data_IF_166678492715
#
_entry.id   IF_166678492715
#
_cell.length_a   1.000
_cell.length_b   1.000
_cell.length_c   1.000
_cell.angle_alpha   90.00
_cell.angle_beta   90.00
_cell.angle_gamma   90.00
#
_symmetry.space_group_name_H-M   'P 1'
#
loop_
_entity.id
_entity.type
_entity.pdbx_description
1 polymer ?
#
# COMPACT_ATOMS: atom_id res chain seq x y z
N UNK A 1 -43.83 12.15 -0.08
CA UNK A 1 -42.82 12.45 -0.36
C UNK A 1 -41.39 11.79 -1.02
N UNK A 2 -40.72 12.51 -2.30
CA UNK A 2 -40.11 11.54 -3.06
C UNK A 2 -38.85 10.77 -2.36
N UNK A 3 -38.76 9.96 -3.33
CA UNK A 3 -37.30 8.92 -2.98
C UNK A 3 -35.74 10.08 -2.93
N UNK A 4 -35.42 9.53 -1.39
CA UNK A 4 -34.52 10.55 -1.01
C UNK A 4 -34.22 11.55 -1.52
N UNK A 5 -33.93 12.31 -0.76
CA UNK A 5 -33.22 13.42 -0.48
C UNK A 5 -31.80 13.36 0.53
N UNK A 6 -31.15 11.73 0.22
CA UNK A 6 -30.14 11.48 1.15
C UNK A 6 -28.87 12.32 0.91
N UNK A 7 -28.81 13.23 -0.30
CA UNK A 7 -28.08 14.43 -0.94
C UNK A 7 -28.20 15.40 -0.08
N UNK A 8 -29.48 15.85 -0.15
CA UNK A 8 -29.97 16.99 0.63
C UNK A 8 -29.11 17.15 2.22
N UNK A 9 -29.82 15.60 2.61
CA UNK A 9 -29.19 15.75 4.22
C UNK A 9 -27.51 15.92 4.61
N UNK A 10 -27.41 14.89 3.62
CA UNK A 10 -25.68 15.17 3.92
C UNK A 10 -24.89 16.62 3.34
N UNK A 11 -25.92 17.45 2.57
CA UNK A 11 -25.61 18.80 2.34
C UNK A 11 -25.54 19.85 3.49
N UNK A 12 -27.04 19.60 4.71
CA UNK A 12 -27.48 19.97 5.49
C UNK A 12 -25.83 19.45 6.64
N UNK A 13 -25.64 18.58 6.81
CA UNK A 13 -24.49 18.13 7.81
C UNK A 13 -22.76 19.03 6.96
N UNK A 14 -23.12 18.91 6.23
CA UNK A 14 -21.66 19.51 5.50
C UNK A 14 -21.25 20.80 5.92
N UNK A 15 -22.78 21.62 5.60
CA UNK A 15 -23.01 23.08 6.08
C UNK A 15 -22.61 23.18 7.32
N UNK A 16 -23.61 22.01 8.35
CA UNK A 16 -23.09 22.57 9.91
C UNK A 16 -22.20 22.31 10.18
N UNK A 17 -21.05 21.38 9.80
CA UNK A 17 -19.99 21.03 10.05
C UNK A 17 -18.83 22.66 9.15
N UNK A 18 -19.23 23.15 7.91
CA UNK A 18 -18.76 24.65 8.03
C UNK A 18 -18.86 25.33 8.41
N UNK A 19 -20.14 25.78 9.38
CA UNK A 19 -20.53 26.30 9.80
C UNK A 19 -20.03 26.58 11.70
N UNK A 20 -19.01 25.73 11.47
CA UNK A 20 -18.64 25.16 13.06
C UNK A 20 -19.34 24.15 14.06
N UNK A 21 -21.00 23.89 13.63
CA UNK A 21 -21.72 23.56 14.40
C UNK A 21 -21.45 21.90 14.86
N UNK A 22 -21.07 21.72 14.18
CA UNK A 22 -20.09 20.28 14.06
C UNK A 22 -18.59 20.39 14.42
N UNK A 23 -18.29 20.05 15.47
CA UNK A 23 -16.56 19.93 15.07
C UNK A 23 -15.95 18.49 14.92
N UNK A 24 -14.32 19.17 14.81
CA UNK A 24 -13.91 17.75 14.36
C UNK A 24 -13.85 16.93 15.66
N UNK A 25 -14.44 15.69 15.63
CA UNK A 25 -13.94 14.66 16.46
C UNK A 25 -15.79 14.25 16.94
N UNK A 26 -16.75 15.29 16.94
CA UNK A 26 -17.97 14.49 17.38
C UNK A 26 -18.49 13.48 16.83
N UNK A 27 -18.81 12.62 17.69
CA UNK A 27 -19.67 11.69 17.33
C UNK A 27 -21.24 11.91 16.92
N UNK A 28 -21.13 11.15 15.28
CA UNK A 28 -22.43 11.18 14.54
C UNK A 28 -23.39 10.53 15.27
N UNK A 29 -24.98 10.33 15.35
CA UNK A 29 -25.88 9.30 16.25
C UNK A 29 -25.46 8.26 15.53
N UNK A 30 -26.15 6.82 16.24
CA UNK A 30 -26.31 5.73 15.56
C UNK A 30 -26.97 5.73 14.48
N UNK A 31 -26.92 5.20 13.20
CA UNK A 31 -27.90 5.65 11.81
C UNK A 31 -29.32 5.25 12.17
N UNK A 32 -29.55 4.25 13.29
CA UNK A 32 -30.86 3.96 13.59
C UNK A 32 -31.92 5.35 14.52
N UNK A 33 -30.84 5.99 15.05
CA UNK A 33 -31.00 7.22 16.04
C UNK A 33 -31.62 8.66 15.05
N UNK A 34 -30.22 8.25 14.15
CA UNK A 34 -30.52 9.54 13.12
C UNK A 34 -31.79 9.31 12.19
N UNK A 35 -32.13 8.30 11.61
CA UNK A 35 -33.19 8.04 11.43
C UNK A 35 -34.29 8.02 11.64
N UNK A 36 -34.52 7.88 13.58
CA UNK A 36 -35.65 7.88 13.82
C UNK A 36 -35.92 9.70 14.20
N UNK A 37 -34.73 10.74 14.48
CA UNK A 37 -34.76 11.96 14.68
C UNK A 37 -35.08 12.41 13.30
N UNK A 38 -34.69 12.29 12.30
CA UNK A 38 -35.06 13.11 10.74
C UNK A 38 -36.36 12.17 10.18
N UNK A 39 -37.08 11.22 10.89
CA UNK A 39 -37.97 10.89 10.57
C UNK A 39 -38.45 10.34 8.91
N UNK A 40 -36.75 9.71 8.49
CA UNK A 40 -36.69 8.88 7.47
C UNK A 40 -36.05 7.43 7.83
N UNK A 41 -36.16 6.58 6.99
CA UNK A 41 -35.65 5.32 6.35
C UNK A 41 -34.45 4.93 7.27
N UNK A 42 -33.91 3.65 8.21
CA UNK A 42 -32.58 3.53 8.26
C UNK A 42 -31.88 3.60 6.71
N UNK A 43 -32.48 2.32 5.70
CA UNK A 43 -31.41 2.52 4.49
C UNK A 43 -31.28 4.37 4.23
N UNK A 44 -31.77 5.44 4.02
CA UNK A 44 -31.49 6.59 3.75
C UNK A 44 -30.82 6.92 4.81
N UNK A 45 -30.47 6.76 5.96
CA UNK A 45 -29.96 7.54 7.01
C UNK A 45 -28.46 6.83 6.28
N UNK A 46 -28.35 5.53 6.58
CA UNK A 46 -27.04 4.42 5.69
C UNK A 46 -26.91 5.46 4.47
N UNK A 47 -27.56 5.84 3.42
CA UNK A 47 -26.87 6.52 2.52
C UNK A 47 -26.33 7.71 2.92
N UNK A 48 -26.93 8.55 3.95
CA UNK A 48 -25.87 9.96 4.13
C UNK A 48 -24.93 9.75 4.79
N UNK A 49 -24.62 8.87 5.63
CA UNK A 49 -23.57 8.16 6.29
C UNK A 49 -22.14 8.12 5.35
N UNK A 50 -22.78 7.23 4.16
CA UNK A 50 -21.73 6.41 3.13
C UNK A 50 -21.49 7.92 2.22
N UNK A 51 -22.73 8.68 2.21
CA UNK A 51 -22.12 10.21 1.19
C UNK A 51 -20.99 10.55 2.10
N UNK A 52 -21.44 11.37 3.43
CA UNK A 52 -20.22 11.70 4.66
C UNK A 52 -18.94 11.43 4.24
N UNK A 53 -19.04 9.82 4.67
CA UNK A 53 -17.79 9.14 4.21
C UNK A 53 -17.07 9.16 3.27
N UNK A 54 -17.42 9.35 1.72
CA UNK A 54 -17.42 9.43 0.65
C UNK A 54 -16.77 11.05 0.18
N UNK A 55 -17.19 11.57 0.49
CA UNK A 55 -16.71 13.04 1.01
C UNK A 55 -15.72 13.56 1.98
N UNK A 56 -15.32 11.89 2.70
CA UNK A 56 -14.65 12.90 3.60
C UNK A 56 -14.88 13.44 4.70
N UNK A 57 -15.95 13.84 4.80
CA UNK A 57 -16.48 14.80 6.56
C UNK A 57 -16.69 13.91 7.35
N UNK A 58 -16.42 12.78 7.33
CA UNK A 58 -17.00 11.97 8.49
C UNK A 58 -15.76 10.44 8.12
N UNK A 59 -15.68 10.08 9.40
CA UNK A 59 -14.79 8.85 9.47
C UNK A 59 -15.36 7.77 10.56
N UNK A 60 -15.43 6.16 10.26
CA UNK A 60 -15.96 5.60 11.46
C UNK A 60 -15.25 4.66 11.78
N UNK A 61 -15.09 4.47 12.75
CA UNK A 61 -14.29 3.28 13.67
C UNK A 61 -15.05 2.24 14.77
N UNK A 62 -14.44 1.17 13.56
CA UNK A 62 -15.25 0.00 14.17
C UNK A 62 -15.53 -0.23 15.78
N UNK A 63 -16.93 -0.75 16.31
CA UNK A 63 -16.94 -0.99 17.53
C UNK A 63 -16.87 0.32 18.41
N UNK A 64 -16.93 1.77 17.31
CA UNK A 64 -17.06 3.07 18.66
C UNK A 64 -18.01 3.86 17.80
N UNK A 65 -18.29 3.89 16.30
CA UNK A 65 -19.10 4.77 15.56
C UNK A 65 -18.88 5.35 14.84
N UNK A 66 -19.30 6.35 13.84
CA UNK A 66 -18.45 7.70 13.38
C UNK A 66 -18.92 8.73 13.89
N UNK A 67 -17.79 8.98 13.14
CA UNK A 67 -17.30 10.97 13.97
C UNK A 67 -16.73 11.85 12.68
N UNK A 68 -17.21 13.14 13.10
CA UNK A 68 -16.94 13.89 11.80
C UNK A 68 -15.29 13.81 11.70
N UNK A 69 -14.88 14.09 10.62
CA UNK A 69 -13.60 13.77 10.09
C UNK A 69 -12.89 15.59 10.23
N UNK A 70 -11.62 15.74 10.94
CA UNK A 70 -10.57 16.35 10.52
C UNK A 70 -10.75 17.14 9.16
N UNK A 71 -10.58 18.74 9.02
CA UNK A 71 -10.33 19.22 7.83
C UNK A 71 -8.86 18.82 7.34
N UNK A 72 -8.98 17.14 7.48
CA UNK A 72 -7.33 17.13 7.08
C UNK A 72 -7.75 17.27 5.46
N UNK A 73 -6.96 18.37 4.84
CA UNK A 73 -5.79 17.94 3.32
C UNK A 73 -6.05 16.83 2.98
N UNK A 74 -7.05 16.98 1.82
CA UNK A 74 -7.21 15.24 1.07
C UNK A 74 -5.48 14.87 1.10
N UNK A 75 -5.31 13.79 2.19
CA UNK A 75 -4.14 12.98 2.63
C UNK A 75 -3.37 12.04 1.31
N UNK A 76 -4.64 12.30 0.13
CA UNK A 76 -3.76 11.26 -0.78
C UNK A 76 -3.53 12.44 -1.90
N UNK A 77 -3.23 13.69 -1.75
CA UNK A 77 -2.72 14.48 -2.22
C UNK A 77 -1.18 15.04 -1.91
N UNK A 78 -0.93 15.34 -0.89
CA UNK A 78 0.40 15.67 -0.30
C UNK A 78 1.15 14.78 -0.01
N UNK A 79 1.96 14.07 -0.72
CA UNK A 79 3.51 13.74 -0.82
C UNK A 79 4.13 14.65 -0.79
N UNK A 80 3.68 15.49 0.10
CA UNK A 80 4.80 16.88 0.59
C UNK A 80 6.19 16.41 0.77
N UNK A 81 7.07 16.87 -0.11
CA UNK A 81 8.16 16.84 0.05
C UNK A 81 9.03 16.13 1.31
N UNK A 82 9.50 15.08 1.23
CA UNK A 82 10.38 14.30 2.38
C UNK A 82 11.44 15.00 3.08
N UNK A 83 11.72 16.41 2.72
CA UNK A 83 12.82 17.34 3.19
C UNK A 83 12.35 18.05 4.61
N UNK A 84 11.92 18.01 5.67
CA UNK A 84 11.56 18.41 6.66
C UNK A 84 12.30 18.47 7.54
N UNK A 85 12.35 18.90 8.88
CA UNK A 85 13.09 18.92 9.98
C UNK A 85 12.01 18.01 11.31
N UNK A 86 10.70 16.84 10.11
CA UNK A 86 9.64 16.64 10.77
C UNK A 86 10.17 15.14 10.89
N UNK A 87 9.99 14.29 11.70
CA UNK A 87 10.19 12.44 11.94
C UNK A 87 9.34 12.05 11.62
N UNK A 88 9.86 11.29 10.24
CA UNK A 88 9.02 10.92 9.53
C UNK A 88 8.66 9.08 8.88
N UNK A 89 7.36 8.66 10.00
CA UNK A 89 6.69 7.22 9.72
C UNK A 89 5.86 7.18 8.91
N UNK A 90 5.82 8.33 7.63
CA UNK A 90 4.63 7.89 6.69
C UNK A 90 4.71 6.86 5.84
N UNK A 91 6.74 7.44 5.35
CA UNK A 91 6.74 6.93 4.32
C UNK A 91 8.17 5.49 4.27
N UNK A 92 8.23 4.33 3.50
CA UNK A 92 8.90 3.56 3.83
C UNK A 92 9.51 3.46 2.11
N UNK A 93 11.01 4.37 2.45
CA UNK A 93 11.98 5.07 1.66
C UNK A 93 13.08 4.44 1.95
N UNK A 94 14.02 3.13 2.48
CA UNK A 94 15.35 2.98 2.95
C UNK A 94 16.26 3.40 1.73
N UNK A 95 16.73 4.51 2.55
CA UNK A 95 17.76 5.17 2.24
C UNK A 95 19.05 4.77 3.30
N UNK A 96 20.29 4.13 2.86
CA UNK A 96 20.99 3.22 3.64
C UNK A 96 22.67 3.93 3.53
N UNK A 97 22.90 4.86 4.45
CA UNK A 97 24.54 5.19 4.84
C UNK A 97 25.71 4.83 3.62
N UNK A 98 26.01 5.45 2.93
CA UNK A 98 26.97 5.35 1.64
C UNK A 98 26.59 4.55 0.22
N UNK A 99 24.95 4.55 0.39
CA UNK A 99 24.63 3.87 -0.82
C UNK A 99 24.66 4.82 -1.85
N UNK A 100 24.47 6.27 -1.67
CA UNK A 100 24.45 7.06 -3.14
C UNK A 100 26.07 6.83 -3.76
N UNK A 101 27.23 6.13 -2.93
CA UNK A 101 28.77 6.10 -3.24
C UNK A 101 28.68 4.49 -4.24
N UNK A 102 28.13 3.24 -3.37
CA UNK A 102 27.95 2.74 -4.47
C UNK A 102 26.74 2.60 -5.74
N UNK A 103 25.75 3.09 -5.65
CA UNK A 103 24.97 3.38 -7.03
C UNK A 103 25.98 3.91 -7.78
N UNK A 104 26.45 4.94 -7.21
CA UNK A 104 27.41 6.21 -8.04
C UNK A 104 28.85 5.19 -9.20
N UNK A 105 29.16 4.49 -7.97
CA UNK A 105 30.14 3.90 -9.01
C UNK A 105 29.47 2.85 -9.46
N UNK A 106 28.21 1.69 -9.92
CA UNK A 106 27.77 1.53 -10.71
C UNK A 106 27.68 2.25 -11.71
N UNK A 107 27.09 3.48 -11.51
CA UNK A 107 26.31 4.39 -12.86
C UNK A 107 27.60 4.86 -13.54
N UNK A 108 28.93 4.66 -13.09
CA UNK A 108 30.17 5.29 -13.53
C UNK A 108 30.32 4.65 -14.96
N UNK A 109 30.49 5.47 -15.77
CA UNK A 109 30.85 5.44 -17.78
C UNK A 109 28.95 5.46 -18.37
N UNK A 110 28.02 5.75 -17.85
CA UNK A 110 26.95 5.86 -18.42
C UNK A 110 26.52 7.28 -18.91
N UNK A 111 27.89 7.92 -18.52
CA UNK A 111 27.75 9.84 -19.01
C UNK A 111 28.86 9.59 -20.35
N UNK A 112 29.36 8.41 -20.90
CA UNK A 112 30.10 8.06 -21.99
C UNK A 112 29.13 8.55 -23.07
N UNK A 113 29.43 8.97 -24.20
CA UNK A 113 28.84 9.29 -25.31
C UNK A 113 27.95 7.95 -26.19
N UNK A 114 28.62 7.32 -26.28
CA UNK A 114 28.00 5.74 -26.40
C UNK A 114 27.03 5.36 -25.81
N UNK A 115 26.69 5.23 -24.71
CA UNK A 115 26.47 4.80 -23.35
C UNK A 115 25.54 5.14 -23.61
N UNK A 116 25.41 6.48 -23.41
CA UNK A 116 24.29 7.81 -23.07
C UNK A 116 23.58 7.89 -24.79
N UNK A 117 23.97 7.88 -25.79
CA UNK A 117 23.15 7.05 -27.01
C UNK A 117 22.52 6.29 -27.32
N UNK A 118 22.68 5.45 -26.46
CA UNK A 118 21.88 4.10 -26.17
C UNK A 118 20.67 4.33 -25.29
N UNK A 119 21.32 4.81 -23.84
CA UNK A 119 20.19 5.20 -22.80
C UNK A 119 18.53 6.28 -23.39
N UNK A 120 19.57 7.50 -24.37
CA UNK A 120 18.17 8.22 -24.54
C UNK A 120 17.31 7.88 -26.43
N UNK A 121 17.68 6.17 -26.53
CA UNK A 121 16.85 5.82 -27.35
C UNK A 121 15.33 5.55 -26.94
N UNK A 122 14.21 5.15 -27.61
CA UNK A 122 12.96 5.27 -26.98
C UNK A 122 13.07 3.87 -25.98
N UNK A 123 12.66 3.65 -25.48
CA UNK A 123 12.66 2.43 -24.79
C UNK A 123 11.05 1.30 -24.78
N UNK A 124 11.17 -0.11 -25.33
CA UNK A 124 9.89 -0.49 -25.25
C UNK A 124 9.45 -1.25 -23.40
N UNK A 125 8.27 -1.64 -23.72
CA UNK A 125 7.98 -2.54 -22.32
C UNK A 125 8.19 -3.69 -22.09
N UNK A 126 9.27 -4.31 -23.34
CA UNK A 126 9.72 -5.94 -23.40
C UNK A 126 11.51 -5.51 -23.11
N UNK A 127 12.07 -4.35 -23.16
CA UNK A 127 13.47 -4.22 -22.69
C UNK A 127 14.38 -5.13 -24.19
N UNK A 128 15.90 -4.92 -23.71
CA UNK A 128 16.31 -5.80 -24.80
C UNK A 128 16.38 -7.06 -24.04
N UNK A 129 16.71 -8.20 -25.05
CA UNK A 129 17.40 -9.54 -24.38
C UNK A 129 18.01 -9.54 -23.41
N UNK A 130 19.28 -8.88 -22.88
CA UNK A 130 20.17 -8.75 -22.38
C UNK A 130 19.60 -8.44 -20.65
N UNK A 131 18.53 -7.10 -20.94
CA UNK A 131 17.93 -6.85 -19.31
C UNK A 131 16.92 -7.89 -19.22
N UNK A 132 16.21 -8.77 -20.01
CA UNK A 132 15.39 -9.60 -19.80
C UNK A 132 15.68 -10.82 -18.96
N UNK A 133 16.94 -11.25 -19.74
CA UNK A 133 17.54 -12.13 -19.00
C UNK A 133 18.10 -12.09 -17.71
N UNK A 134 18.63 -10.73 -17.62
CA UNK A 134 19.14 -10.14 -16.29
C UNK A 134 18.15 -10.48 -15.66
N UNK A 135 16.89 -9.52 -15.82
CA UNK A 135 16.07 -9.59 -14.69
C UNK A 135 15.27 -10.70 -14.50
N UNK A 136 14.84 -11.71 -15.41
CA UNK A 136 14.84 -13.25 -15.19
C UNK A 136 15.81 -13.83 -13.65
N UNK A 137 16.78 -13.74 -13.96
CA UNK A 137 17.73 -14.07 -13.10
C UNK A 137 18.00 -13.89 -11.80
N UNK A 138 17.53 -12.19 -11.73
CA UNK A 138 17.45 -11.25 -10.46
C UNK A 138 16.60 -11.47 -9.59
N UNK A 139 14.96 -11.77 -10.54
CA UNK A 139 14.11 -12.11 -9.97
C UNK A 139 13.80 -13.54 -9.48
N UNK A 140 14.47 -14.58 -9.92
CA UNK A 140 14.45 -16.04 -9.12
C UNK A 140 14.69 -15.81 -7.17
N UNK A 141 13.86 -16.78 -7.31
CA UNK A 141 13.23 -16.72 -5.67
C UNK A 141 13.08 -18.22 -5.36
N UNK A 142 13.66 -19.00 -4.68
CA UNK A 142 13.66 -20.22 -4.60
C UNK A 142 13.50 -21.35 -5.44
N UNK A 143 12.54 -21.73 -5.76
CA UNK A 143 12.15 -22.83 -6.86
C UNK A 143 11.59 -21.96 -8.35
N UNK A 144 11.24 -20.79 -7.81
CA UNK A 144 11.19 -19.96 -9.09
C UNK A 144 11.62 -19.01 -9.78
N UNK A 145 11.31 -19.28 -10.66
CA UNK A 145 12.64 -18.81 -12.11
C UNK A 145 11.47 -17.99 -13.00
N UNK A 146 11.31 -16.98 -13.62
CA UNK A 146 10.48 -16.66 -14.68
C UNK A 146 11.42 -16.91 -15.98
N UNK A 147 10.84 -17.08 -16.94
CA UNK A 147 10.91 -16.78 -18.62
C UNK A 147 11.37 -15.94 -19.03
N UNK A 148 12.92 -15.58 -19.28
CA UNK A 148 12.91 -13.87 -20.13
C UNK A 148 11.85 -13.23 -20.93
N UNK A 149 11.61 -13.92 -21.57
CA UNK A 149 10.61 -14.07 -22.55
C UNK A 149 9.20 -13.07 -21.88
N UNK A 150 8.74 -13.88 -20.94
CA UNK A 150 7.58 -13.15 -20.56
C UNK A 150 7.61 -11.94 -19.24
N UNK A 151 9.11 -11.51 -19.12
CA UNK A 151 9.23 -9.99 -18.26
C UNK A 151 8.45 -8.90 -19.05
N UNK A 152 8.04 -7.93 -18.35
CA UNK A 152 7.78 -6.79 -19.04
C UNK A 152 8.42 -5.70 -18.22
N UNK A 153 8.42 -4.54 -18.43
CA UNK A 153 9.01 -3.58 -18.03
C UNK A 153 8.15 -2.13 -17.78
N UNK A 154 8.10 -1.45 -16.70
CA UNK A 154 7.26 -0.13 -16.50
C UNK A 154 8.21 1.06 -15.67
N UNK A 155 8.07 1.90 -15.60
CA UNK A 155 8.71 2.89 -15.14
C UNK A 155 9.16 3.10 -13.61
N UNK A 156 8.04 2.00 -13.05
CA UNK A 156 8.02 1.71 -11.63
C UNK A 156 6.80 1.05 -11.12
N UNK A 157 7.39 0.48 -9.59
CA UNK A 157 6.06 -0.77 -9.27
C UNK A 157 4.38 -0.11 -8.80
N UNK A 158 4.09 1.33 -9.31
CA UNK A 158 2.76 1.91 -9.39
C UNK A 158 2.34 1.52 -10.66
N UNK A 159 2.97 1.65 -11.54
CA UNK A 159 2.82 1.93 -12.96
C UNK A 159 2.12 0.60 -13.12
N UNK A 160 3.34 -1.04 -12.66
CA UNK A 160 2.94 -2.56 -13.03
C UNK A 160 1.61 -2.62 -12.18
N UNK A 161 1.39 -2.01 -11.07
CA UNK A 161 0.07 -2.44 -10.58
C UNK A 161 -1.14 -1.82 -11.95
N UNK A 162 -1.23 -0.69 -11.95
CA UNK A 162 -1.65 0.13 -13.20
C UNK A 162 -2.02 -0.43 -14.27
N UNK A 163 -1.15 -1.47 -14.97
CA UNK A 163 -0.98 -2.34 -16.15
C UNK A 163 -1.54 -3.74 -15.75
N UNK A 164 -1.08 -4.37 -14.96
CA UNK A 164 -1.51 -5.21 -14.22
C UNK A 164 -3.32 -5.56 -14.32
N UNK A 165 -3.48 -4.52 -13.46
CA UNK A 165 -5.29 -4.23 -13.06
C UNK A 165 -5.75 -4.23 -14.60
N UNK A 166 -5.03 -2.82 -15.47
CA UNK A 166 -5.86 -2.72 -17.22
C UNK A 166 -6.27 -3.89 -17.48
N UNK A 167 -4.58 -5.12 -17.70
CA UNK A 167 -4.97 -6.51 -18.23
C UNK A 167 -5.89 -7.50 -17.67
N UNK A 168 -6.27 -7.11 -16.68
CA UNK A 168 -7.04 -8.37 -16.33
C UNK A 168 -8.44 -8.20 -15.77
N UNK A 169 -9.06 -6.64 -15.49
CA UNK A 169 -9.71 -5.98 -15.14
C UNK A 169 -10.75 -5.50 -15.86
N UNK A 170 -11.53 -5.38 -16.85
CA UNK A 170 -12.34 -4.52 -17.43
C UNK A 170 -12.99 -3.60 -16.61
N UNK A 171 -13.29 -2.46 -17.21
CA UNK A 171 -13.81 -1.15 -17.12
C UNK A 171 -15.50 -1.51 -16.56
N UNK A 172 -15.92 -0.87 -15.40
CA UNK A 172 -16.92 -1.76 -14.80
C UNK A 172 -16.64 -3.20 -14.13
N UNK A 173 -15.53 -3.53 -13.90
CA UNK A 173 -15.03 -4.74 -13.31
C UNK A 173 -14.86 -4.42 -11.77
N UNK A 174 -15.01 -5.56 -11.13
CA UNK A 174 -14.22 -6.24 -9.64
C UNK A 174 -13.07 -6.65 -9.75
N UNK A 175 -12.34 -6.05 -8.88
CA UNK A 175 -11.13 -6.74 -8.16
C UNK A 175 -10.70 -6.89 -7.01
N UNK A 176 -10.82 -8.23 -6.19
CA UNK A 176 -11.09 -8.53 -4.73
C UNK A 176 -9.52 -8.17 -4.36
N UNK A 177 -9.39 -7.13 -3.21
CA UNK A 177 -8.36 -7.10 -2.64
C UNK A 177 -8.26 -7.04 -0.83
N UNK A 178 -7.46 -7.32 -0.39
CA UNK A 178 -7.15 -7.21 0.92
C UNK A 178 -7.53 -6.14 1.78
N UNK A 179 -8.70 -6.43 3.05
CA UNK A 179 -9.37 -5.20 3.60
C UNK A 179 -8.57 -4.56 3.86
N UNK A 180 -7.10 -4.55 4.42
CA UNK A 180 -6.22 -3.70 4.34
C UNK A 180 -5.58 -3.53 3.43
N UNK A 181 -5.29 -2.79 2.61
CA UNK A 181 -4.51 -2.96 1.34
C UNK A 181 -3.72 -1.82 1.28
N UNK A 182 -2.50 -1.66 -0.21
CA UNK A 182 -1.54 -0.13 -0.24
C UNK A 182 -2.61 0.82 -0.46
N UNK A 183 -2.01 2.04 -0.10
CA UNK A 183 -3.25 2.73 -0.27
C UNK A 183 -3.48 3.25 -2.23
N UNK A 184 -2.26 3.19 -2.98
CA UNK A 184 -2.14 3.61 -3.75
C UNK A 184 -2.96 2.82 -4.82
N UNK A 185 -3.44 1.34 -4.34
CA UNK A 185 -4.96 0.78 -5.51
C UNK A 185 -5.98 1.48 -5.45
N UNK A 186 -6.15 2.27 -4.34
CA UNK A 186 -7.35 2.53 -4.11
C UNK A 186 -7.73 3.96 -4.64
N UNK A 187 -6.27 4.42 -5.72
CA UNK A 187 -6.35 5.87 -6.61
C UNK A 187 -6.60 5.71 -7.71
N UNK A 188 -5.86 4.27 -8.29
CA UNK A 188 -5.24 3.86 -9.48
C UNK A 188 -7.02 3.18 -9.65
N UNK A 189 -7.29 1.93 -9.47
CA UNK A 189 -8.41 1.24 -9.57
C UNK A 189 -9.85 2.06 -10.25
N UNK A 190 -10.18 3.10 -9.42
CA UNK A 190 -11.10 4.18 -9.75
C UNK A 190 -11.08 4.64 -11.54
N UNK A 191 -9.81 5.06 -11.22
CA UNK A 191 -8.89 5.77 -12.85
C UNK A 191 -8.94 4.85 -13.84
N UNK A 192 -9.64 3.58 -13.44
CA UNK A 192 -9.70 2.62 -14.51
C UNK A 192 -10.93 2.50 -14.87
N UNK A 193 -11.87 2.72 -13.64
CA UNK A 193 -13.18 1.97 -13.95
C UNK A 193 -13.61 0.86 -13.50
N UNK A 194 -12.90 0.56 -12.37
CA UNK A 194 -12.53 -0.56 -11.57
C UNK A 194 -13.36 -0.68 -9.86
N UNK A 195 -13.93 -1.22 -9.93
CA UNK A 195 -14.22 -1.43 -8.27
C UNK A 195 -13.43 -2.32 -7.53
N UNK A 196 -13.27 -1.62 -6.19
CA UNK A 196 -12.31 -2.72 -5.14
C UNK A 196 -13.24 -3.47 -4.33
N UNK A 197 -12.96 -5.16 -4.10
CA UNK A 197 -14.37 -5.50 -3.26
C UNK A 197 -13.31 -5.56 -1.86
N UNK A 198 -13.45 -5.46 -1.13
CA UNK A 198 -12.47 -5.71 0.34
C UNK A 198 -12.67 -7.35 0.66
N UNK A 199 -11.69 -7.87 0.59
CA UNK A 199 -11.38 -9.22 0.73
C UNK A 199 -11.08 -9.49 2.22
N UNK A 200 -12.29 -10.42 3.23
CA UNK A 200 -11.27 -10.63 4.77
C UNK A 200 -10.24 -11.46 5.12
N UNK A 201 -9.87 -10.95 5.80
CA UNK A 201 -8.18 -11.15 5.97
C UNK A 201 -7.77 -11.82 7.57
N UNK A 202 -7.16 -12.69 8.09
CA UNK A 202 -7.05 -13.03 9.36
C UNK A 202 -5.06 -13.16 9.42
N UNK A 203 -4.94 -13.44 10.40
CA UNK A 203 -3.35 -13.57 11.05
C UNK A 203 -2.47 -14.14 9.76
N UNK A 204 -3.16 -14.77 8.95
CA UNK A 204 -1.97 -15.12 7.73
C UNK A 204 -2.52 -15.18 6.83
N UNK A 205 -2.99 -13.61 6.59
CA UNK A 205 -3.75 -12.82 5.01
C UNK A 205 -5.05 -13.22 4.57
N UNK A 206 -5.23 -12.96 2.85
CA UNK A 206 -6.12 -12.91 2.98
C UNK A 206 -6.82 -14.31 3.20
N UNK A 207 -8.58 -14.39 3.50
CA UNK A 207 -9.07 -15.77 3.60
C UNK A 207 -9.40 -15.99 2.08
N UNK A 208 -9.18 -17.38 2.03
CA UNK A 208 -10.18 -18.15 0.70
C UNK A 208 -11.61 -18.44 0.95
N UNK A 209 -11.89 -18.13 1.40
CA UNK A 209 -13.78 -18.85 1.46
C UNK A 209 -14.28 -17.36 1.80
N UNK A 210 -13.80 -15.81 2.01
CA UNK A 210 -13.88 -14.35 1.54
C UNK A 210 -14.02 -14.19 0.31
N UNK A 211 -13.05 -14.67 -0.68
CA UNK A 211 -12.57 -14.94 -2.06
C UNK A 211 -13.49 -15.48 -2.64
N UNK A 212 -14.61 -16.87 -2.16
CA UNK A 212 -15.28 -17.85 -2.67
C UNK A 212 -16.60 -17.23 -2.74
N UNK A 213 -16.49 -16.28 -1.51
CA UNK A 213 -17.89 -15.34 -0.64
C UNK A 213 -18.40 -14.48 -2.19
N UNK A 214 -16.98 -13.38 -2.07
CA UNK A 214 -17.20 -11.68 -2.68
C UNK A 214 -17.19 -12.51 -4.41
N UNK A 215 -17.15 -13.51 -5.00
CA UNK A 215 -17.14 -13.93 -6.58
C UNK A 215 -18.54 -14.34 -6.52
N UNK A 216 -18.67 -15.21 -5.70
CA UNK A 216 -20.81 -15.95 -5.45
C UNK A 216 -21.19 -14.38 -5.82
N UNK A 217 -21.47 -13.45 -4.46
CA UNK A 217 -21.84 -12.44 -4.35
C UNK A 217 -21.85 -11.97 -5.63
N UNK A 218 -20.85 -11.50 -6.78
CA UNK A 218 -20.55 -10.48 -7.89
C UNK A 218 -19.71 -10.95 -8.30
N UNK A 219 -19.44 -11.54 -9.50
CA UNK A 219 -18.11 -12.05 -10.14
C UNK A 219 -16.76 -10.97 -10.04
N UNK A 220 -15.39 -11.39 -9.55
CA UNK A 220 -14.52 -11.00 -9.29
C UNK A 220 -13.83 -11.05 -10.99
N UNK A 221 -12.95 -9.96 -11.42
CA UNK A 221 -12.51 -10.62 -12.42
C UNK A 221 -10.62 -10.71 -12.04
N UNK A 222 -10.55 -10.55 -10.94
CA UNK A 222 -8.91 -10.54 -10.49
C UNK A 222 -8.91 -10.10 -9.38
N UNK A 223 -7.81 -10.94 -8.65
CA UNK A 223 -7.93 -10.28 -7.21
C UNK A 223 -5.93 -9.53 -6.97
N UNK A 224 -5.79 -8.85 -6.10
CA UNK A 224 -4.94 -8.34 -6.13
C UNK A 224 -3.99 -8.31 -4.34
N UNK A 225 -3.13 -8.90 -4.02
CA UNK A 225 -2.79 -9.18 -2.99
C UNK A 225 -1.16 -9.24 -2.79
N UNK A 226 -1.01 -8.77 -1.51
CA UNK A 226 0.59 -9.01 -0.68
C UNK A 226 1.19 -9.75 -0.13
N UNK A 227 1.22 -11.26 -0.86
CA UNK A 227 1.56 -12.56 0.11
C UNK A 227 2.84 -12.47 0.81
N UNK A 228 4.03 -11.61 0.56
CA UNK A 228 5.25 -11.47 1.17
C UNK A 228 5.35 -9.98 1.89
N UNK A 229 5.42 -9.91 3.39
CA UNK A 229 5.95 -8.91 3.71
C UNK A 229 4.35 -8.11 3.25
N UNK A 230 3.79 -8.52 4.07
CA UNK A 230 2.23 -7.13 3.58
C UNK A 230 2.22 -5.97 4.37
N UNK A 231 2.14 -4.90 3.21
CA UNK A 231 1.81 -3.36 3.84
C UNK A 231 0.21 -3.09 4.05
N UNK A 232 -0.45 -2.98 4.91
CA UNK A 232 0.55 -2.68 6.84
C UNK A 232 0.88 -3.52 7.18
N UNK A 233 0.52 -4.78 7.42
CA UNK A 233 0.18 -5.55 8.67
C UNK A 233 1.87 -6.53 8.72
N UNK A 234 2.72 -6.39 7.95
CA UNK A 234 3.89 -7.23 8.04
C UNK A 234 4.18 -9.06 7.76
N UNK A 235 2.66 -8.96 7.22
CA UNK A 235 2.23 -10.76 7.42
C UNK A 235 2.83 -11.21 6.35
N UNK A 236 3.80 -12.81 6.23
CA UNK A 236 4.54 -13.27 5.17
C UNK A 236 2.93 -14.80 5.20
N UNK A 237 2.62 -14.87 4.07
CA UNK A 237 1.16 -15.79 3.93
C UNK A 237 2.03 -17.59 4.19
N UNK A 238 1.45 -17.68 4.86
CA UNK A 238 2.31 -19.55 4.86
C UNK A 238 1.74 -20.10 4.08
N UNK A 239 2.83 -21.13 4.06
CA UNK A 239 2.33 -22.08 2.71
C UNK A 239 1.21 -22.92 2.47
N UNK A 240 0.83 -23.14 3.68
CA UNK A 240 -0.68 -23.99 3.56
C UNK A 240 -1.89 -23.03 2.98
N UNK A 241 -1.89 -21.98 3.69
CA UNK A 241 -2.87 -20.56 3.41
C UNK A 241 -2.36 -20.20 1.42
N UNK A 242 -1.31 -20.24 1.19
CA UNK A 242 -0.99 -20.13 -0.41
C UNK A 242 -1.51 -21.36 -1.34
N UNK A 243 -1.33 -22.33 -0.54
CA UNK A 243 -2.24 -23.76 -1.12
C UNK A 243 -3.70 -23.83 -1.35
N UNK A 244 -4.36 -23.48 -0.37
CA UNK A 244 -5.68 -22.75 -0.25
C UNK A 244 -6.21 -22.17 -0.62
N UNK A 245 -5.63 -20.89 -0.76
CA UNK A 245 -6.12 -19.97 -1.52
C UNK A 245 -5.89 -20.28 -3.16
N UNK A 246 -5.06 -20.82 -3.83
CA UNK A 246 -4.36 -20.70 -4.94
C UNK A 246 -5.45 -22.02 -5.50
N UNK A 247 -5.91 -23.02 -4.82
CA UNK A 247 -7.08 -23.99 -4.94
C UNK A 247 -8.31 -22.82 -5.40
N UNK A 248 -8.44 -21.91 -4.73
CA UNK A 248 -10.39 -21.53 -4.58
C UNK A 248 -9.89 -20.33 -6.23
N UNK A 249 -8.55 -19.94 -6.40
CA UNK A 249 -8.38 -19.34 -7.45
C UNK A 249 -8.40 -19.91 -9.11
N UNK A 250 -8.00 -21.36 -8.47
CA UNK A 250 -7.60 -22.40 -9.80
C UNK A 250 -9.37 -22.77 -10.11
N UNK A 251 -10.58 -23.04 -9.16
CA UNK A 251 -11.33 -23.24 -9.54
C UNK A 251 -12.43 -21.66 -9.75
N UNK A 252 -12.09 -20.90 -9.76
CA UNK A 252 -12.48 -19.25 -10.26
C UNK A 252 -12.74 -19.32 -11.45
N UNK A 253 -11.32 -20.07 -11.88
CA UNK A 253 -10.28 -19.28 -13.15
C UNK A 253 -9.73 -17.48 -13.29
N UNK A 254 -9.71 -17.24 -12.11
CA UNK A 254 -9.07 -15.66 -12.03
C UNK A 254 -8.05 -15.39 -11.73
N UNK A 255 -7.29 -14.36 -12.12
CA UNK A 255 -6.00 -14.50 -12.19
C UNK A 255 -5.67 -13.41 -10.69
N UNK A 256 -4.21 -14.22 -10.44
CA UNK A 256 -3.61 -13.27 -9.04
C UNK A 256 -3.02 -12.14 -9.40
N UNK A 257 -3.01 -10.43 -9.23
CA UNK A 257 -2.13 -9.95 -9.25
C UNK A 257 -0.99 -9.92 -7.99
N UNK A 258 -0.15 -10.28 -7.77
CA UNK A 258 0.94 -10.86 -6.41
C UNK A 258 1.86 -9.83 -6.39
N UNK A 259 1.57 -8.34 -6.04
CA UNK A 259 2.79 -7.25 -4.99
C UNK A 259 3.74 -7.20 -4.20
N UNK A 260 4.79 -8.21 -5.05
CA UNK A 260 6.02 -8.67 -4.47
C UNK A 260 6.97 -7.39 -3.87
N UNK A 261 7.02 -6.04 -3.98
CA UNK A 261 7.80 -5.07 -3.79
C UNK A 261 8.27 -5.36 -2.88
N UNK A 262 8.05 -6.03 -1.69
CA UNK A 262 8.29 -5.85 -0.05
C UNK A 262 9.20 -7.97 0.19
N UNK A 263 9.29 -8.40 -0.92
CA UNK A 263 9.47 -9.72 -1.36
C UNK A 263 10.86 -10.07 -1.10
N UNK A 264 11.42 -8.80 -1.32
CA UNK A 264 12.65 -8.85 -1.33
C UNK A 264 13.51 -8.87 -0.05
N UNK A 265 12.57 -8.87 1.24
CA UNK A 265 13.17 -8.77 2.66
C UNK A 265 12.84 -10.22 3.22
N UNK A 266 12.25 -11.12 2.37
CA UNK A 266 12.04 -12.44 2.57
C UNK A 266 12.45 -13.36 1.84
N UNK A 267 12.70 -14.56 2.20
CA UNK A 267 13.24 -15.52 1.13
C UNK A 267 12.36 -16.65 0.67
N UNK A 268 11.07 -16.32 0.85
CA UNK A 268 9.70 -16.64 0.37
C UNK A 268 9.65 -16.73 -1.01
N UNK A 269 9.52 -18.03 -1.59
CA UNK A 269 8.81 -17.58 -3.00
C UNK A 269 7.46 -16.65 -3.43
N UNK A 270 7.77 -16.36 -4.65
CA UNK A 270 6.35 -15.86 -4.77
C UNK A 270 5.17 -16.85 -5.15
N UNK A 271 3.77 -16.70 -4.73
CA UNK A 271 2.53 -17.70 -5.62
C UNK A 271 3.04 -18.38 -7.22
N UNK A 272 3.56 -17.33 -7.88
CA UNK A 272 3.35 -18.16 -9.17
C UNK A 272 4.36 -19.60 -9.35
N UNK A 273 5.40 -19.73 -7.76
CA UNK A 273 6.12 -20.70 -7.99
C UNK A 273 5.23 -21.76 -7.84
N UNK A 274 3.77 -21.39 -7.43
CA UNK A 274 2.45 -22.90 -7.21
C UNK A 274 1.84 -22.51 -8.43
N UNK A 275 1.63 -21.40 -8.69
CA UNK A 275 0.55 -20.91 -9.78
C UNK A 275 1.17 -20.69 -10.52
N UNK A 276 1.99 -20.76 -11.92
CA UNK A 276 2.80 -19.70 -12.72
C UNK A 276 1.32 -19.31 -13.86
N UNK A 277 0.82 -19.83 -14.01
CA UNK A 277 -0.31 -19.72 -15.06
C UNK A 277 -1.36 -18.72 -14.55
N UNK A 278 -1.68 -18.32 -13.18
CA UNK A 278 -2.75 -18.03 -12.42
C UNK A 278 -2.36 -16.81 -11.78
N UNK A 279 -1.01 -16.83 -11.73
CA UNK A 279 -0.68 -15.11 -11.19
C UNK A 279 0.66 -14.35 -11.91
N UNK A 280 0.39 -13.51 -11.51
CA UNK A 280 1.11 -11.84 -12.46
C UNK A 280 2.02 -11.48 -10.95
N UNK A 281 3.46 -11.65 -10.94
CA UNK A 281 4.06 -11.25 -9.97
C UNK A 281 4.99 -9.40 -10.41
N UNK A 282 4.20 -8.64 -9.45
CA UNK A 282 5.00 -7.16 -9.80
C UNK A 282 5.88 -7.21 -8.86
N UNK A 283 7.04 -6.56 -9.69
CA UNK A 283 7.82 -6.24 -8.61
C UNK A 283 8.73 -4.89 -9.17
N UNK A 284 9.36 -3.97 -8.00
CA UNK A 284 10.42 -2.84 -9.01
C UNK A 284 11.74 -2.43 -7.79
N UNK A 285 12.82 -2.18 -8.57
CA UNK A 285 14.09 -1.25 -7.86
C UNK A 285 13.68 -0.19 -6.95
N UNK A 286 11.99 0.65 -6.58
CA UNK A 286 12.12 1.21 -5.99
C UNK A 286 12.42 1.77 -4.53
N UNK A 287 11.88 -0.35 -3.85
CA UNK A 287 12.42 -0.43 -2.34
C UNK A 287 14.18 -1.05 -2.25
N UNK A 288 14.16 -1.99 -3.21
CA UNK A 288 15.94 -2.02 -3.30
C UNK A 288 17.09 -1.67 -3.58
N UNK A 289 16.51 -0.29 -4.73
CA UNK A 289 17.55 0.87 -4.71
C UNK A 289 17.10 2.27 -4.59
N UNK A 290 16.16 2.66 -4.82
CA UNK A 290 15.55 4.31 -4.84
C UNK A 290 14.52 4.54 -5.37
N UNK A 291 13.20 5.29 -5.15
CA UNK A 291 11.64 6.07 -5.92
C UNK A 291 12.92 6.21 -7.03
N UNK A 292 13.61 7.37 -6.81
CA UNK A 292 14.23 8.05 -7.83
C UNK A 292 14.80 7.21 -9.02
N UNK A 293 15.45 6.31 -8.86
CA UNK A 293 16.07 5.81 -9.63
C UNK A 293 15.31 4.15 -9.59
N UNK A 294 14.77 3.64 -10.46
CA UNK A 294 14.01 3.09 -10.35
C UNK A 294 13.37 2.15 -11.87
N UNK A 295 13.00 0.85 -11.71
CA UNK A 295 12.48 0.32 -12.90
C UNK A 295 11.30 -0.42 -12.23
N UNK A 296 10.11 -0.94 -13.14
CA UNK A 296 8.91 -1.58 -12.70
C UNK A 296 9.45 -3.13 -13.73
N UNK A 297 9.03 -4.45 -12.40
CA UNK A 297 8.91 -5.17 -13.14
C UNK A 297 7.48 -6.42 -13.62
N UNK A 298 7.10 -6.83 -14.66
CA UNK A 298 5.75 -7.69 -14.53
C UNK A 298 5.66 -8.72 -15.02
N UNK A 299 5.79 -10.19 -14.35
CA UNK A 299 6.11 -10.77 -14.86
C UNK A 299 4.84 -11.74 -15.01
N UNK A 300 3.61 -11.84 -16.17
CA UNK A 300 2.39 -12.17 -16.29
C UNK A 300 2.87 -13.51 -16.74
N UNK A 301 1.44 -14.42 -16.75
CA UNK A 301 1.48 -16.33 -17.10
C UNK A 301 1.89 -15.66 -18.84
N UNK A 302 1.87 -16.24 -19.36
CA UNK A 302 2.30 -15.93 -21.53
C UNK A 302 1.06 -15.75 -21.78
N UNK A 303 -0.43 -16.29 -21.64
CA UNK A 303 -1.31 -15.94 -22.01
C UNK A 303 -1.99 -13.89 -21.83
N UNK A 304 -1.69 -13.94 -20.80
CA UNK A 304 -1.79 -12.10 -20.36
C UNK A 304 -0.79 -11.50 -20.82
N UNK A 305 0.63 -12.17 -21.19
CA UNK A 305 1.63 -11.49 -21.95
C UNK A 305 1.20 -10.36 -22.67
N UNK A 306 0.33 -10.24 -23.53
CA UNK A 306 0.62 -9.29 -24.96
C UNK A 306 -0.84 -8.22 -24.21
N UNK A 307 -2.07 -8.46 -23.47
CA UNK A 307 -2.41 -7.98 -22.82
C UNK A 307 -1.94 -7.00 -21.66
N UNK A 308 -1.00 -7.24 -21.02
CA UNK A 308 0.22 -7.00 -20.21
C UNK A 308 0.44 -5.54 -20.94
N UNK A 309 1.28 -5.65 -21.86
CA UNK A 309 2.32 -5.28 -22.93
C UNK A 309 1.35 -3.85 -23.64
N UNK A 310 0.19 -3.85 -23.83
CA UNK A 310 -0.74 -3.59 -24.68
C UNK A 310 -1.06 -2.34 -23.22
N UNK A 311 -1.68 -2.55 -22.06
CA UNK A 311 -1.63 -1.63 -21.45
C UNK A 311 -0.29 -1.25 -20.50
N UNK A 312 0.36 -1.46 -20.70
CA UNK A 312 2.22 -0.64 -20.67
C UNK A 312 1.99 0.71 -21.67
N UNK A 313 2.03 0.22 -22.89
CA UNK A 313 2.08 1.55 -24.01
C UNK A 313 1.11 2.33 -23.89
N UNK A 314 -0.46 1.52 -23.65
CA UNK A 314 -1.63 2.44 -23.63
C UNK A 314 -1.44 3.37 -22.69
N UNK A 315 -1.02 3.06 -21.22
CA UNK A 315 -1.34 4.33 -20.26
C UNK A 315 -0.14 5.07 -20.20
N UNK A 316 0.91 4.62 -21.28
CA UNK A 316 2.08 5.44 -21.36
C UNK A 316 3.38 5.22 -20.21
N UNK A 317 3.17 4.18 -19.52
CA UNK A 317 4.19 3.87 -18.17
C UNK A 317 4.95 2.81 -18.72
N UNK A 318 5.52 2.74 -19.63
CA UNK A 318 6.97 2.39 -20.91
C UNK A 318 8.11 2.87 -19.13
N UNK A 319 9.38 2.11 -19.05
CA UNK A 319 10.30 3.02 -18.24
C UNK A 319 11.36 4.14 -19.66
N UNK A 320 11.85 4.39 -18.61
CA UNK A 320 13.22 5.43 -20.08
C UNK A 320 14.12 4.78 -20.12
N UNK A 321 15.09 5.13 -21.17
CA UNK A 321 15.91 4.18 -21.43
C UNK A 321 17.39 4.50 -20.81
N UNK A 322 17.14 5.61 -19.90
CA UNK A 322 18.12 5.81 -18.80
C UNK A 322 17.59 4.98 -17.45
N UNK A 323 16.79 4.47 -17.20
CA UNK A 323 16.10 3.47 -15.83
C UNK A 323 16.81 1.90 -16.73
N UNK A 324 16.22 1.59 -18.07
CA UNK A 324 16.69 0.71 -18.58
C UNK A 324 18.49 0.41 -18.12
N UNK A 325 18.96 1.23 -18.66
CA UNK A 325 20.77 1.26 -18.16
C UNK A 325 21.08 1.34 -17.19
N UNK A 326 20.79 1.89 -16.37
CA UNK A 326 20.98 2.06 -14.89
C UNK A 326 20.80 0.61 -14.11
N UNK A 327 19.52 0.20 -14.05
CA UNK A 327 19.22 -1.20 -13.88
C UNK A 327 19.70 -2.05 -14.37
N UNK A 328 20.25 -2.11 -15.69
CA UNK A 328 21.22 -3.31 -16.29
C UNK A 328 22.45 -3.58 -15.79
N UNK A 329 23.24 -1.91 -15.17
CA UNK A 329 24.48 -2.13 -14.78
C UNK A 329 24.00 -2.36 -13.22
N UNK A 330 23.42 -2.00 -12.24
CA UNK A 330 23.31 -2.07 -10.90
C UNK A 330 22.93 -3.66 -10.49
N UNK A 331 22.00 -4.47 -11.66
CA UNK A 331 21.79 -5.12 -11.60
C UNK A 331 22.95 -6.60 -11.86
N UNK A 332 23.98 -6.41 -12.91
CA UNK A 332 24.69 -6.92 -13.37
C UNK A 332 26.12 -6.96 -13.27
N UNK A 333 26.30 -6.19 -12.26
CA UNK A 333 27.76 -5.81 -11.26
C UNK A 333 27.35 -6.26 -9.85
N UNK A 334 25.94 -6.46 -9.23
CA UNK A 334 25.78 -7.45 -8.00
C UNK A 334 25.23 -5.74 -7.04
N UNK A 335 25.20 -4.85 -7.27
CA UNK A 335 24.91 -3.85 -6.55
C UNK A 335 23.18 -3.82 -6.23
N UNK A 336 22.53 -4.04 -6.90
CA UNK A 336 21.38 -4.41 -6.12
C UNK A 336 21.46 -5.34 -5.40
N UNK A 337 22.00 -6.67 -5.68
CA UNK A 337 22.01 -7.86 -4.20
C UNK A 337 23.03 -6.98 -3.48
N UNK A 338 23.71 -6.41 -3.46
CA UNK A 338 24.16 -5.95 -2.12
C UNK A 338 23.79 -4.46 -1.19
N UNK A 339 23.04 -3.94 -2.28
CA UNK A 339 21.98 -3.58 -1.24
C UNK A 339 20.75 -3.62 -0.86
N UNK A 340 20.15 -4.96 -1.56
CA UNK A 340 19.53 -5.75 -0.90
C UNK A 340 19.71 -6.55 0.24
N UNK A 341 21.03 -6.81 0.16
CA UNK A 341 21.72 -7.70 1.28
C UNK A 341 21.65 -6.67 2.79
N UNK A 342 22.16 -5.55 2.57
CA UNK A 342 22.16 -4.34 3.28
C UNK A 342 21.19 -3.68 3.72
N UNK A 343 20.11 -3.54 3.45
CA UNK A 343 18.57 -3.44 3.77
C UNK A 343 18.44 -4.42 4.37
N UNK A 344 18.14 -5.68 4.44
CA UNK A 344 17.78 -6.89 4.90
C UNK A 344 18.50 -6.47 6.40
N UNK A 345 19.90 -6.33 6.74
CA UNK A 345 20.37 -5.75 7.98
C UNK A 345 19.99 -4.98 8.71
N UNK A 346 20.05 -3.66 7.87
CA UNK A 346 19.10 -2.16 8.46
C UNK A 346 17.38 -2.32 8.94
N UNK A 347 16.50 -3.05 7.65
CA UNK A 347 15.24 -3.87 8.60
C UNK A 347 15.14 -4.23 9.95
N UNK A 348 16.06 -5.08 10.06
CA UNK A 348 15.80 -6.27 11.24
C UNK A 348 16.29 -5.26 12.11
N UNK A 349 17.92 -4.24 12.34
CA UNK A 349 18.22 -3.59 13.27
C UNK A 349 17.28 -2.19 13.79
N UNK A 350 16.53 -1.49 12.38
CA UNK A 350 14.97 -0.83 12.92
C UNK A 350 13.95 -1.63 13.61
N UNK A 351 13.75 -2.63 13.24
CA UNK A 351 12.35 -3.26 13.61
C UNK A 351 12.87 -3.77 15.39
N UNK A 352 14.10 -3.96 15.56
CA UNK A 352 14.53 -4.81 16.80
C UNK A 352 14.57 -3.14 17.70
N UNK A 353 14.79 -2.06 17.05
CA UNK A 353 14.92 -1.04 17.76
C UNK A 353 13.58 -0.79 18.45
N UNK A 354 12.41 -0.97 17.21
CA UNK A 354 10.70 -0.48 17.17
C UNK A 354 10.47 -1.09 18.75
N UNK A 355 10.48 -2.90 18.17
CA UNK A 355 10.28 -3.69 19.40
C UNK A 355 10.55 -3.64 20.44
N UNK A 356 12.14 -2.79 20.55
CA UNK A 356 12.34 -2.78 22.22
C UNK A 356 11.73 -0.98 22.89
N UNK A 357 11.49 -0.61 22.36
CA UNK A 357 11.03 0.68 22.80
C UNK A 357 9.32 0.43 22.69
N UNK A 358 8.62 -0.49 21.92
CA UNK A 358 7.19 -0.10 21.66
C UNK A 358 6.67 -1.87 22.86
N UNK A 359 7.80 -1.99 23.59
CA UNK A 359 7.30 -3.72 23.71
C UNK A 359 6.00 -4.00 24.90
N UNK A 360 5.68 -2.65 25.41
CA UNK A 360 4.62 -2.75 26.25
C UNK A 360 2.97 -2.13 25.68
N UNK A 361 3.19 -1.97 24.49
CA UNK A 361 1.59 -2.22 23.47
C UNK A 361 1.85 -2.86 22.56
N UNK A 362 0.82 -3.26 21.81
CA UNK A 362 0.31 -4.45 20.62
C UNK A 362 1.09 -4.14 19.66
N UNK A 363 2.04 -4.52 18.99
CA UNK A 363 2.29 -4.30 18.02
C UNK A 363 2.42 -5.43 16.95
N UNK A 364 1.75 -5.71 15.47
CA UNK A 364 1.74 -6.62 14.62
C UNK A 364 2.89 -6.50 14.09
N UNK A 365 4.04 -7.28 13.55
CA UNK A 365 4.89 -7.10 12.52
C UNK A 365 5.95 -8.21 12.22
N UNK A 366 6.59 -8.30 11.72
CA UNK A 366 7.38 -9.34 11.05
C UNK A 366 9.25 -8.68 11.17
N UNK A 367 9.83 -9.61 11.99
CA UNK A 367 11.52 -8.71 12.01
C UNK A 367 12.26 -8.52 11.00
N UNK A 368 11.75 -8.63 9.80
CA UNK A 368 12.34 -8.47 8.88
C UNK A 368 11.87 -6.79 7.99
N UNK A 369 10.49 -6.54 8.22
CA UNK A 369 9.42 -5.63 7.49
C UNK A 369 10.42 -4.11 8.06
N UNK A 370 10.37 -3.18 7.34
CA UNK A 370 10.52 -1.31 7.32
C UNK A 370 9.13 -1.22 8.06
N UNK A 371 8.54 -1.40 8.36
CA UNK A 371 6.73 -1.37 8.94
C UNK A 371 6.44 -2.19 10.00
N UNK A 372 5.82 -1.84 11.29
CA UNK A 372 4.50 -2.36 11.51
C UNK A 372 3.65 -2.00 12.16
N UNK A 373 2.81 -2.55 12.10
CA UNK A 373 1.58 -2.08 12.86
C UNK A 373 1.14 -1.96 14.39
N UNK A 374 0.34 -0.59 14.59
CA UNK A 374 0.18 -0.56 16.06
C UNK A 374 -0.73 -0.34 16.59
N UNK A 375 -1.56 -0.99 17.37
CA UNK A 375 -2.90 -0.89 17.81
C UNK A 375 -2.95 0.04 19.06
N UNK A 376 -3.69 0.98 18.79
CA UNK A 376 -3.82 1.99 20.08
C UNK A 376 -4.66 1.71 20.97
N UNK A 377 -3.93 1.83 22.12
CA UNK A 377 -4.77 2.20 23.46
C UNK A 377 -5.85 2.70 23.71
N UNK A 378 -7.42 2.23 24.05
CA UNK A 378 -8.66 2.21 23.73
C UNK A 378 -9.13 4.05 24.53
N UNK A 379 -8.48 5.22 25.08
CA UNK A 379 -8.46 6.18 25.31
C UNK A 379 -7.65 7.24 24.02
N UNK A 380 -7.13 6.33 23.05
CA UNK A 380 -6.56 7.17 22.42
C UNK A 380 -7.69 6.60 21.03
N UNK A 381 -7.94 7.35 19.72
CA UNK A 381 -8.41 7.03 18.64
C UNK A 381 -7.23 7.64 17.70
N UNK A 382 -7.24 6.61 16.34
CA UNK A 382 -6.42 7.05 15.58
C UNK A 382 -5.98 8.20 14.98
N UNK A 383 -6.91 8.78 14.64
CA UNK A 383 -6.87 10.37 14.03
C UNK A 383 -6.71 11.66 15.17
N UNK A 384 -6.26 11.21 16.36
CA UNK A 384 -6.76 11.95 17.74
C UNK A 384 -4.77 11.76 17.81
N UNK A 385 -4.72 10.58 18.15
CA UNK A 385 -2.76 10.19 18.02
C UNK A 385 -2.48 10.87 16.67
N UNK A 386 -3.05 10.94 15.49
CA UNK A 386 -1.93 11.30 14.73
C UNK A 386 -1.75 12.93 14.75
N UNK A 387 -3.35 13.17 15.18
CA UNK A 387 -2.82 15.05 15.15
C UNK A 387 -1.95 15.50 16.31
N UNK A 388 -1.83 14.46 17.45
CA UNK A 388 -1.19 14.82 18.72
C UNK A 388 0.02 14.88 18.31
N UNK A 389 0.60 13.53 17.37
CA UNK A 389 1.87 13.36 17.00
C UNK A 389 2.43 14.03 16.01
N UNK A 390 1.71 14.90 15.53
CA UNK A 390 2.17 15.85 14.39
C UNK A 390 2.45 17.30 14.69
N UNK A 391 1.68 17.39 16.39
CA UNK A 391 2.57 18.99 17.48
C UNK A 391 3.62 18.38 17.57
N UNK A 392 4.38 17.02 17.43
CA UNK A 392 5.72 17.38 18.03
C UNK A 392 6.36 16.32 17.01
N UNK A 393 6.05 17.39 15.71
CA UNK A 393 6.88 17.42 14.40
C UNK A 393 7.27 15.46 14.04
N UNK A 394 6.00 14.75 14.45
CA UNK A 394 6.29 13.45 14.01
C UNK A 394 4.73 12.78 13.26
N UNK A 395 5.19 12.50 11.69
CA UNK A 395 4.23 12.52 10.59
C UNK A 395 3.83 10.59 10.82
N UNK A 396 2.84 10.67 11.19
CA UNK A 396 2.27 9.27 11.27
C UNK A 396 1.02 8.80 9.91
N UNK A 397 0.78 7.64 9.73
CA UNK A 397 -0.15 7.10 8.61
C UNK A 397 -1.34 6.68 9.65
N UNK A 398 -2.29 7.06 9.31
CA UNK A 398 -3.82 6.48 10.36
C UNK A 398 -4.36 4.68 9.74
N UNK A 399 -4.57 4.02 10.32
CA UNK A 399 -5.15 2.63 9.37
C UNK A 399 -5.96 3.29 8.41
N UNK A 400 -7.01 3.97 8.46
CA UNK A 400 -8.35 4.42 7.51
C UNK A 400 -7.40 4.60 6.30
N UNK A 401 -5.95 5.36 6.32
CA UNK A 401 -5.40 4.73 4.97
C UNK A 401 -5.54 3.71 4.24
N UNK A 402 -5.12 2.91 4.59
CA UNK A 402 -5.07 1.32 3.86
C UNK A 402 -6.10 0.78 4.20
N UNK A 403 -7.38 1.19 4.81
CA UNK A 403 -8.76 0.27 4.49
C UNK A 403 -9.31 0.46 3.61
N UNK A 404 -10.09 -0.57 2.81
CA UNK A 404 -10.89 -0.24 1.31
C UNK A 404 -12.30 0.08 1.89
N UNK A 405 -12.65 -0.53 3.29
CA UNK A 405 -14.36 -0.20 3.39
C UNK A 405 -14.46 1.39 4.03
N UNK A 406 -14.36 2.30 3.97
CA UNK A 406 -14.41 3.64 4.62
C UNK A 406 -15.51 3.43 5.90
N UNK A 407 -14.62 3.74 7.37
CA UNK A 407 -15.47 3.47 8.53
C UNK A 407 -15.23 2.30 8.85
N UNK A 408 -13.94 1.71 8.48
CA UNK A 408 -13.77 0.49 9.32
C UNK A 408 -12.77 -0.12 9.20
N UNK A 409 -11.78 1.10 9.90
CA UNK A 409 -10.31 0.62 9.89
C UNK A 409 -10.79 0.25 11.15
N UNK A 410 -9.51 -0.37 11.61
CA UNK A 410 -9.32 -0.45 13.45
C UNK A 410 -8.48 0.56 14.07
N UNK A 411 -9.07 0.87 15.33
CA UNK A 411 -7.94 1.63 15.79
C UNK A 411 -6.49 1.76 15.90
N UNK A 412 -5.81 1.85 15.06
CA UNK A 412 -4.54 1.41 14.55
C UNK A 412 -3.90 2.68 13.76
N UNK A 413 -1.85 2.46 13.76
CA UNK A 413 -1.53 3.20 12.60
C UNK A 413 -0.64 2.24 12.33
N UNK A 414 0.20 2.73 11.16
CA UNK A 414 1.05 2.00 10.46
C UNK A 414 2.50 2.89 11.12
N UNK A 415 3.39 2.65 11.19
CA UNK A 415 4.70 3.35 11.67
C UNK A 415 5.77 2.68 10.11
N UNK A 416 6.08 3.30 9.51
CA UNK A 416 7.20 3.47 8.86
C UNK A 416 8.71 3.20 9.27
N UNK A 417 9.63 2.55 9.24
CA UNK A 417 10.92 2.82 10.01
C UNK A 417 11.56 2.98 9.05
N UNK A 418 11.84 3.00 7.90
CA UNK A 418 12.72 2.73 6.94
C UNK A 418 13.10 4.43 6.35
N UNK A 419 12.66 5.26 6.61
CA UNK A 419 12.71 6.65 6.19
C UNK A 419 13.50 7.85 7.17
N UNK A 420 13.59 7.58 8.64
CA UNK A 420 13.96 8.24 9.41
C UNK A 420 15.82 7.74 9.87
N UNK A 421 16.85 9.03 9.73
CA UNK A 421 17.89 8.19 10.64
C UNK A 421 17.74 7.59 11.86
N UNK A 422 18.74 6.71 11.98
CA UNK A 422 18.35 5.75 13.31
C UNK A 422 18.31 6.30 14.85
N UNK A 423 19.03 7.45 14.82
CA UNK A 423 19.20 8.24 15.78
C UNK A 423 17.61 8.74 16.08
N UNK A 424 16.42 9.45 14.68
CA UNK A 424 15.86 10.21 14.68
C UNK A 424 14.64 8.58 14.73
N UNK A 425 15.17 7.88 14.60
CA UNK A 425 14.14 6.56 14.70
C UNK A 425 14.09 6.52 16.29
N UNK A 426 14.95 6.34 17.09
CA UNK A 426 14.92 6.22 18.41
C UNK A 426 14.22 7.25 19.43
N UNK A 427 14.46 8.34 18.97
CA UNK A 427 13.48 9.60 19.01
C UNK A 427 12.21 9.31 18.98
N UNK A 428 11.96 8.89 18.08
CA UNK A 428 10.30 9.14 17.72
C UNK A 428 9.55 8.37 18.37
N UNK A 429 10.46 7.11 18.31
CA UNK A 429 9.79 5.62 19.02
C UNK A 429 9.60 6.10 20.41
N UNK A 430 10.27 6.64 20.87
CA UNK A 430 10.22 6.53 22.60
C UNK A 430 9.21 7.91 22.62
N UNK A 431 9.09 9.58 21.96
CA UNK A 431 7.92 9.94 22.02
C UNK A 431 6.74 9.09 21.77
N UNK A 432 7.13 8.39 20.85
CA UNK A 432 5.44 7.25 20.64
C UNK A 432 4.83 6.86 22.11
N UNK A 433 5.81 6.44 22.23
CA UNK A 433 5.59 5.34 23.69
C UNK A 433 5.28 6.65 25.03
N UNK A 434 5.89 7.07 25.20
CA UNK A 434 5.23 8.46 26.09
C UNK A 434 4.11 8.67 26.21
N UNK A 435 3.48 9.17 24.64
CA UNK A 435 2.24 9.84 23.68
C UNK A 435 1.21 8.47 24.20
N UNK A 436 1.66 6.97 24.19
CA UNK A 436 0.53 6.35 23.96
C UNK A 436 0.41 5.70 26.21
N UNK A 437 1.24 6.33 26.66
CA UNK A 437 1.13 5.63 28.32
C UNK A 437 0.31 7.51 28.69
N UNK A 438 -0.06 8.60 27.90
CA UNK A 438 -0.59 9.76 28.34
C UNK A 438 -2.11 9.78 28.07
N UNK A 439 -2.54 9.95 29.37
CA UNK A 439 -3.93 9.61 29.43
C UNK A 439 -4.64 11.21 28.72
N UNK A 440 -5.65 10.99 28.30
CA UNK A 440 -6.11 11.95 27.69
C UNK A 440 -7.11 12.80 28.68
N UNK A 441 -5.93 14.42 29.22
CA UNK A 441 -6.53 14.68 29.89
C UNK A 441 -7.93 15.47 28.51
N UNK A 442 -9.22 15.38 29.25
CA UNK A 442 -10.57 16.40 28.82
C UNK A 442 -10.14 17.68 28.90
N UNK A 443 -9.29 18.18 27.79
CA UNK A 443 -9.14 19.73 27.30
C UNK A 443 -10.13 20.15 27.67
N UNK A 444 -11.74 19.77 28.04
CA UNK A 444 -12.87 20.64 28.01
C UNK A 444 -12.88 21.52 29.29
N UNK A 445 -11.75 20.97 30.82
CA UNK A 445 -11.89 21.50 31.68
C UNK A 445 -11.00 22.93 32.14
N UNK A 446 -10.60 23.75 30.70
CA UNK A 446 -10.04 25.43 31.52
C UNK A 446 -10.98 26.25 30.54
N UNK A 447 -12.11 26.72 31.21
CA UNK A 447 -12.92 28.19 30.84
C UNK A 447 -11.80 29.21 31.11
#
# INVERSE_FOLDING_TARGET
MSKSDYLGLADAIAADIAAGKLKQGDRLPPQRSFAYERNIAVSTASRVYAELLRRGLAVGEVGRGTFIAGKTKRAAADAGEPYGTRIDFQFNYPLLAGQAALISKSLAGLDQPSALEDALRQATSIGTATIRSMGATYLSRGTWAPAPDQLVFTGNGRQSIAAALEATVPPGGRCGVESLTYPFIKGIAPRLGITLVPLAMDKDGVRPDAVEKAHREAQLSAIYIQPNVHNPLGITMKTSRRTDLLRVIDKLGIPVIEDNIYGFLDDEPPLAALAPDSCIVLDSLSKKVAPGLTLGFVVPPHRLRERVMAAVRSGGWTASGFAFAAAQRMIGDGTVSELTRLKRLDARARHKLAADRLSDFEIQANEKCYHLWLTLPPHWRSQDFVAAAARRDIALTPSATFSVTPGHAPNAIRLALATPPMDQLDIGLRTLAAMLNEKQYDYDSTE
#
